data_IF_818962316506
#
_entry.id   IF_818962316506
#
_cell.length_a   1.000
_cell.length_b   1.000
_cell.length_c   1.000
_cell.angle_alpha   90.00
_cell.angle_beta   90.00
_cell.angle_gamma   90.00
#
_symmetry.space_group_name_H-M   'P 1'
#
loop_
_entity.id
_entity.type
_entity.pdbx_description
1 polymer ?
#
# COMPACT_ATOMS: atom_id res chain seq x y z
N UNK A 1 23.43 -1.31 3.98
CA UNK A 1 22.91 -2.57 4.09
C UNK A 1 21.40 -2.75 3.38
N UNK A 2 21.15 -3.60 2.34
CA UNK A 2 19.82 -4.14 1.60
C UNK A 2 18.90 -4.56 2.44
N UNK A 3 18.10 -3.79 2.73
CA UNK A 3 16.55 -4.29 3.51
C UNK A 3 15.99 -5.71 2.95
N UNK A 4 16.13 -6.84 3.10
CA UNK A 4 15.53 -7.68 2.27
C UNK A 4 13.78 -7.83 2.29
N UNK A 5 12.94 -7.78 1.69
CA UNK A 5 12.00 -7.99 1.40
C UNK A 5 11.26 -9.28 2.36
N UNK A 6 10.63 -8.74 3.37
CA UNK A 6 10.49 -9.54 4.59
C UNK A 6 8.90 -11.02 3.94
N UNK A 7 9.03 -12.02 3.99
CA UNK A 7 8.15 -13.16 3.63
C UNK A 7 6.95 -13.48 4.75
N UNK A 8 6.06 -13.72 4.43
CA UNK A 8 5.25 -14.42 5.06
C UNK A 8 4.31 -15.32 4.48
N UNK A 9 3.68 -16.33 5.48
CA UNK A 9 2.72 -17.45 5.18
C UNK A 9 1.57 -17.11 4.90
N UNK A 10 0.99 -15.91 4.42
CA UNK A 10 -0.38 -15.16 4.69
C UNK A 10 -0.07 -13.70 4.27
N UNK A 11 -1.93 -13.75 3.76
CA UNK A 11 -1.89 -11.75 3.25
C UNK A 11 -2.24 -11.62 4.82
N UNK A 12 -2.90 -12.10 5.43
CA UNK A 12 -3.24 -11.43 6.80
C UNK A 12 -2.26 -11.02 7.78
N UNK A 13 -1.12 -11.78 7.39
CA UNK A 13 0.01 -11.69 8.62
C UNK A 13 0.89 -10.46 7.78
N UNK A 14 1.21 -10.93 6.75
CA UNK A 14 1.75 -9.79 5.50
C UNK A 14 1.40 -8.42 6.05
N UNK A 15 -0.21 -8.27 6.16
CA UNK A 15 -1.13 -6.92 5.99
C UNK A 15 -0.88 -6.32 7.54
N UNK A 16 -0.92 -7.69 8.74
CA UNK A 16 -0.59 -6.79 9.86
C UNK A 16 0.70 -6.37 10.31
N UNK A 17 1.59 -6.85 9.60
CA UNK A 17 2.88 -6.46 9.60
C UNK A 17 3.41 -5.15 8.71
N UNK A 18 2.48 -4.73 7.60
CA UNK A 18 2.62 -3.50 6.54
C UNK A 18 2.26 -2.44 7.55
N UNK A 19 0.50 -2.68 7.61
CA UNK A 19 0.03 -1.74 8.67
C UNK A 19 0.64 -1.40 9.71
N UNK A 20 1.46 -2.06 10.43
CA UNK A 20 2.26 -1.67 11.97
C UNK A 20 3.08 -0.65 11.46
N UNK A 21 3.59 -0.81 10.31
CA UNK A 21 4.65 0.18 9.83
C UNK A 21 4.42 1.10 9.25
N UNK A 22 3.21 1.30 7.74
CA UNK A 22 2.97 2.42 7.11
C UNK A 22 1.97 3.39 7.93
N UNK A 23 1.50 3.05 8.73
CA UNK A 23 0.28 3.90 9.73
C UNK A 23 0.84 4.88 10.54
N UNK A 24 2.30 4.36 10.87
CA UNK A 24 2.97 5.43 11.39
C UNK A 24 3.32 6.80 10.79
N UNK A 25 3.02 7.87 11.76
CA UNK A 25 3.20 9.10 10.08
C UNK A 25 4.35 9.73 9.66
N UNK A 26 5.43 9.02 9.93
CA UNK A 26 7.13 8.82 9.81
C UNK A 26 7.44 8.09 8.61
N UNK A 27 6.48 7.50 8.07
CA UNK A 27 6.67 6.63 7.03
C UNK A 27 6.10 6.91 5.97
N UNK A 28 4.63 8.05 6.08
CA UNK A 28 4.38 8.72 5.28
C UNK A 28 5.34 9.64 3.72
N UNK A 29 4.75 9.08 2.56
CA UNK A 29 5.01 9.80 1.48
C UNK A 29 4.17 11.09 0.75
N UNK A 30 5.26 11.75 0.60
CA UNK A 30 4.56 12.88 -0.16
C UNK A 30 4.21 12.54 -1.93
N UNK A 31 3.25 13.05 -2.47
CA UNK A 31 2.95 12.21 -4.01
C UNK A 31 4.23 13.02 -4.92
N UNK A 32 3.91 14.16 -4.47
CA UNK A 32 4.80 15.00 -5.42
C UNK A 32 6.10 15.21 -5.30
N UNK A 33 6.88 14.89 -3.88
CA UNK A 33 8.31 13.97 -4.17
C UNK A 33 8.52 12.94 -4.94
N UNK A 34 7.25 11.73 -5.11
CA UNK A 34 7.37 10.50 -5.48
C UNK A 34 7.79 10.93 -7.22
N UNK A 35 6.49 11.60 -7.10
CA UNK A 35 6.25 12.43 -8.90
C UNK A 35 7.76 12.73 -9.68
N UNK A 36 8.29 13.64 -8.24
CA UNK A 36 10.24 14.19 -9.56
C UNK A 36 11.06 12.96 -8.53
N UNK A 37 10.94 12.16 -7.80
CA UNK A 37 12.09 11.34 -7.74
C UNK A 37 11.52 9.78 -7.24
N UNK A 38 11.52 9.25 -8.64
CA UNK A 38 11.69 7.81 -8.87
C UNK A 38 11.81 6.58 -7.60
N UNK A 39 13.15 7.19 -7.19
CA UNK A 39 13.55 6.45 -6.02
C UNK A 39 12.75 6.31 -4.71
N UNK A 40 11.94 7.12 -4.61
CA UNK A 40 11.33 7.44 -3.66
C UNK A 40 9.94 6.45 -3.48
N UNK A 41 9.54 5.73 -4.69
CA UNK A 41 8.63 5.14 -5.11
C UNK A 41 8.28 4.16 -3.43
N UNK A 42 7.36 3.30 -3.40
CA UNK A 42 7.66 2.37 -2.33
C UNK A 42 7.66 1.25 -2.93
N UNK A 43 7.61 0.74 -4.35
CA UNK A 43 7.99 -0.14 -4.79
C UNK A 43 9.46 -0.59 -4.67
N UNK A 44 9.99 0.58 -4.83
CA UNK A 44 11.71 0.28 -4.77
C UNK A 44 12.55 0.56 -3.11
N UNK A 45 11.30 0.17 -2.00
CA UNK A 45 12.12 0.03 -0.82
C UNK A 45 11.25 -0.58 -0.34
N UNK A 46 12.41 -2.15 0.72
CA UNK A 46 12.00 -2.80 1.30
C UNK A 46 10.96 -2.93 2.62
N UNK A 47 10.71 -1.21 3.15
CA UNK A 47 9.43 -1.01 4.07
C UNK A 47 8.26 -0.88 4.15
N UNK A 48 8.35 -0.77 2.56
CA UNK A 48 6.45 -0.47 1.98
C UNK A 48 6.16 -1.75 1.34
N UNK A 49 7.30 -3.12 1.58
CA UNK A 49 6.96 -4.26 1.07
C UNK A 49 6.52 -5.62 1.37
N UNK A 50 5.85 -6.66 0.96
CA UNK A 50 5.89 -7.77 1.37
C UNK A 50 5.71 -8.54 0.50
N UNK A 51 6.38 -10.64 1.02
CA UNK A 51 6.06 -10.98 0.11
C UNK A 51 5.58 -12.58 0.77
N UNK A 52 4.27 -12.93 -0.05
CA UNK A 52 3.67 -14.39 0.35
C UNK A 52 3.44 -14.99 -0.86
N UNK A 53 4.69 -16.26 -0.50
CA UNK A 53 4.83 -16.53 -2.45
C UNK A 53 5.01 -16.20 -3.38
N UNK A 54 4.47 -16.40 -4.56
CA UNK A 54 4.83 -15.50 -5.92
C UNK A 54 4.19 -13.93 -5.53
N UNK A 55 3.37 -14.01 -4.35
CA UNK A 55 2.16 -12.48 -4.69
C UNK A 55 3.57 -11.09 -3.71
N UNK A 56 3.58 -10.87 -4.52
CA UNK A 56 4.59 -9.13 -4.27
C UNK A 56 3.21 -8.25 -3.17
N UNK A 57 3.15 -7.49 -2.42
CA UNK A 57 2.19 -6.40 -1.85
C UNK A 57 3.12 -5.47 -1.51
N UNK A 58 2.72 -4.29 -1.89
CA UNK A 58 3.64 -3.13 -1.60
C UNK A 58 2.10 -2.05 -0.54
N UNK A 59 2.58 -1.34 0.04
CA UNK A 59 1.44 -0.72 0.94
C UNK A 59 1.93 0.98 1.17
N UNK A 60 1.33 1.80 0.96
CA UNK A 60 1.85 3.14 1.35
C UNK A 60 0.52 3.90 2.10
N UNK A 61 0.90 4.86 3.19
CA UNK A 61 0.34 6.17 2.89
C UNK A 61 0.96 7.44 2.62
N UNK A 62 0.28 8.01 1.44
CA UNK A 62 0.69 8.89 0.55
C UNK A 62 -0.24 10.50 1.16
N UNK A 63 0.60 11.37 1.45
CA UNK A 63 -0.15 13.06 1.34
C UNK A 63 0.24 13.82 0.12
N UNK A 64 -0.90 14.56 -0.42
CA UNK A 64 -0.66 15.61 -1.25
C UNK A 64 -0.40 16.77 -0.23
N UNK A 65 0.41 17.91 -1.17
CA UNK A 65 0.29 19.53 -0.94
C UNK A 65 -0.46 19.93 -0.52
N UNK A 66 -2.17 19.57 -0.77
CA UNK A 66 -3.60 20.13 -0.38
C UNK A 66 -3.56 19.29 1.29
N UNK A 67 -3.10 18.82 1.54
CA UNK A 67 -2.79 17.46 2.98
C UNK A 67 -4.11 16.91 2.87
N UNK A 68 -4.33 15.94 1.41
CA UNK A 68 -5.11 15.41 1.68
C UNK A 68 -4.13 13.70 1.39
N UNK A 69 -5.11 13.07 2.05
CA UNK A 69 -4.13 11.56 2.66
C UNK A 69 -4.81 10.38 1.89
N UNK A 70 -3.90 9.69 1.34
CA UNK A 70 -4.29 8.34 0.69
C UNK A 70 -3.79 6.73 1.18
N UNK A 71 -4.50 6.32 1.26
CA UNK A 71 -3.73 4.70 1.38
C UNK A 71 -3.58 3.85 0.22
N UNK A 72 -2.53 3.52 -0.54
CA UNK A 72 -2.01 2.94 -1.76
C UNK A 72 -2.01 1.45 -1.33
N UNK A 73 -2.48 0.06 -1.81
CA UNK A 73 -2.17 -0.75 -1.32
C UNK A 73 -1.99 -1.29 -3.37
N UNK A 74 -0.91 -1.97 -3.19
CA UNK A 74 -0.35 -2.68 -5.16
C UNK A 74 -0.34 -3.97 -4.65
N UNK A 75 -0.68 -4.91 -5.32
CA UNK A 75 -0.41 -6.15 -5.96
C UNK A 75 0.39 -6.72 -7.18
N UNK A 76 1.08 -7.47 -7.30
CA UNK A 76 1.84 -7.98 -8.05
C UNK A 76 2.27 -9.62 -8.04
N UNK A 77 1.88 -10.65 -8.97
CA UNK A 77 2.01 -11.60 -9.18
C UNK A 77 1.59 -12.07 -10.81
N UNK A 78 2.74 -12.80 -11.22
CA UNK A 78 2.83 -13.68 -12.36
C UNK A 78 1.17 -13.83 -12.52
N UNK A 79 0.37 -13.31 -13.97
CA UNK A 79 -0.72 -13.68 -14.27
C UNK A 79 -1.82 -13.20 -13.28
N UNK A 80 -1.65 -11.98 -12.46
CA UNK A 80 -2.52 -11.52 -11.77
C UNK A 80 -3.38 -10.43 -12.64
N UNK A 81 -4.45 -10.85 -12.15
CA UNK A 81 -5.75 -9.87 -12.81
C UNK A 81 -6.37 -9.21 -11.27
N UNK A 82 -6.85 -7.91 -11.92
CA UNK A 82 -7.73 -6.73 -11.70
C UNK A 82 -8.61 -7.27 -10.06
N UNK A 83 -9.30 -8.34 -10.73
CA UNK A 83 -10.64 -8.66 -9.98
C UNK A 83 -9.80 -10.05 -8.81
N UNK A 84 -8.38 -10.69 -9.28
CA UNK A 84 -8.01 -11.68 -8.29
C UNK A 84 -7.12 -10.79 -7.25
N UNK A 85 -6.91 -9.69 -7.83
CA UNK A 85 -6.27 -8.31 -6.73
C UNK A 85 -7.00 -7.91 -6.01
N UNK A 86 -8.44 -7.92 -6.13
CA UNK A 86 -9.38 -7.20 -5.31
C UNK A 86 -9.85 -8.60 -4.35
N UNK A 87 -9.82 -9.53 -4.80
CA UNK A 87 -9.48 -10.58 -3.39
C UNK A 87 -8.57 -10.66 -2.54
N UNK A 88 -7.41 -10.25 -2.55
CA UNK A 88 -6.25 -10.24 -1.84
C UNK A 88 -6.32 -8.47 -1.30
N UNK A 89 -6.71 -7.78 -1.96
CA UNK A 89 -7.38 -6.56 -1.40
C UNK A 89 -8.25 -6.69 -0.10
N UNK A 90 -9.86 -7.74 -0.60
CA UNK A 90 -10.54 -7.84 1.03
C UNK A 90 -9.58 -8.83 2.10
N UNK A 91 -8.67 -9.86 1.27
CA UNK A 91 -7.94 -10.37 2.29
C UNK A 91 -6.94 -9.77 3.42
N UNK A 92 -6.23 -8.70 2.73
CA UNK A 92 -5.77 -7.26 3.18
C UNK A 92 -5.96 -6.40 3.96
N UNK A 93 -7.47 -6.19 3.89
CA UNK A 93 -8.53 -5.75 4.67
C UNK A 93 -9.13 -6.07 5.79
N UNK A 94 -8.79 -7.62 5.99
CA UNK A 94 -9.85 -8.09 6.85
C UNK A 94 -9.78 -7.43 8.42
N UNK A 95 -8.14 -7.23 8.98
CA UNK A 95 -8.54 -6.21 10.01
C UNK A 95 -8.95 -4.91 9.12
N UNK A 96 -9.98 -4.68 10.94
CA UNK A 96 -10.47 -3.66 10.67
C UNK A 96 -9.10 -2.18 10.28
N UNK A 97 -9.55 -1.45 9.71
CA UNK A 97 -8.89 0.11 9.45
C UNK A 97 -9.62 1.40 9.51
N UNK A 98 -9.50 2.14 10.26
CA UNK A 98 -10.51 3.40 9.91
C UNK A 98 -10.45 3.84 8.86
N UNK A 99 -11.04 3.25 7.12
CA UNK A 99 -11.27 4.54 6.02
C UNK A 99 -12.29 4.92 6.32
N UNK A 100 -12.32 5.83 5.45
CA UNK A 100 -13.53 6.96 5.23
C UNK A 100 -14.34 6.06 4.70
N UNK A 101 -15.69 6.51 5.05
CA UNK A 101 -16.90 5.78 4.82
C UNK A 101 -17.37 5.93 3.31
N UNK A 102 -17.98 5.14 2.58
CA UNK A 102 -18.60 5.46 1.47
C UNK A 102 -17.50 6.08 0.26
N UNK A 103 -15.66 5.54 0.46
CA UNK A 103 -15.29 6.13 -0.53
C UNK A 103 -15.04 5.00 -1.17
N UNK A 104 -14.75 5.17 -2.69
CA UNK A 104 -14.48 3.85 -3.55
C UNK A 104 -13.25 3.66 -3.97
N UNK A 105 -12.57 2.22 -4.10
CA UNK A 105 -11.03 2.28 -4.31
C UNK A 105 -10.83 2.77 -6.23
N UNK A 106 -9.95 3.71 -5.88
CA UNK A 106 -9.75 3.64 -7.48
C UNK A 106 -8.40 2.48 -8.23
N UNK A 107 -8.73 2.05 -9.20
CA UNK A 107 -8.13 1.02 -9.84
C UNK A 107 -7.15 1.30 -11.06
N UNK A 108 -5.98 1.30 -10.64
CA UNK A 108 -4.63 1.93 -11.95
C UNK A 108 -3.83 0.26 -11.92
N UNK A 109 -3.30 0.09 -13.39
CA UNK A 109 -2.69 -0.84 -13.87
C UNK A 109 -1.53 0.00 -13.93
N UNK A 110 -0.18 -0.49 -13.67
CA UNK A 110 0.99 0.55 -14.05
C UNK A 110 1.73 -0.72 -15.34
N UNK A 111 2.50 0.01 -15.87
CA UNK A 111 3.73 -1.09 -16.99
C UNK A 111 4.64 -2.16 -16.33
N UNK A 112 4.74 -1.96 -15.20
CA UNK A 112 5.34 -3.07 -14.66
C UNK A 112 4.55 -3.88 -13.96
N UNK A 113 3.00 -3.78 -14.34
CA UNK A 113 2.04 -5.01 -14.58
C UNK A 113 1.71 -5.06 -12.49
N UNK A 114 1.97 -3.90 -11.78
CA UNK A 114 1.35 -3.40 -10.63
C UNK A 114 -0.31 -3.25 -10.50
N UNK A 115 -1.03 -3.93 -9.88
CA UNK A 115 -2.41 -3.45 -9.88
C UNK A 115 -2.77 -2.67 -8.39
N UNK A 116 -2.72 -1.59 -8.28
CA UNK A 116 -2.84 -0.10 -7.32
C UNK A 116 -4.13 -0.11 -7.06
N UNK A 117 -4.67 -0.07 -5.72
CA UNK A 117 -5.97 -0.07 -5.58
C UNK A 117 -5.49 1.40 -4.18
N UNK A 118 -5.87 2.24 -4.53
CA UNK A 118 -5.66 3.78 -4.35
C UNK A 118 -7.23 4.34 -3.38
N UNK A 119 -7.46 4.18 -2.27
CA UNK A 119 -8.85 5.29 -1.53
C UNK A 119 -8.15 6.47 -0.63
N UNK A 120 -8.99 7.09 -0.06
CA UNK A 120 -8.67 8.45 0.81
C UNK A 120 -8.91 7.51 2.22
N UNK A 121 -7.55 8.40 2.98
CA UNK A 121 -7.22 8.03 4.69
C UNK A 121 -8.10 8.25 5.34
N UNK A 122 -8.76 8.07 6.36
CA UNK A 122 -9.25 9.31 7.23
C UNK A 122 -8.22 8.42 8.44
N UNK A 123 -7.15 8.26 8.96
CA UNK A 123 -6.01 7.64 10.13
C UNK A 123 -7.27 9.00 11.05
N UNK A 124 -7.33 8.14 12.22
CA UNK A 124 -7.54 9.01 13.42
C UNK A 124 -6.68 10.07 13.52
N UNK A 125 -7.77 11.88 13.52
CA UNK A 125 -7.20 12.67 13.49
C UNK A 125 -5.50 12.94 13.91
N UNK A 126 -5.15 13.52 12.64
CA UNK A 126 -3.90 14.76 12.96
C UNK A 126 -3.89 15.39 14.25
N UNK A 127 -3.03 14.67 15.52
CA UNK A 127 -2.88 15.33 16.59
C UNK A 127 -1.88 16.41 16.41
N UNK A 128 -2.22 17.20 16.81
CA UNK A 128 -1.61 18.74 16.73
C UNK A 128 -0.80 19.08 17.71
#
# INVERSE_FOLDING_TARGET
MQLAIHEHATVEEASTDLLASILTPATWLSIEEQAADASLRPVQNALYQRRVGPLRICACVEVSTSLEVFLRIAFRAPGLTPVKAADHLEAFLRSRLPLTPNSEWQVEVDERRWIHFVRRYAGTRLQA
#
